data_IF_882599047916
#
_entry.id   IF_882599047916
#
_cell.length_a   1.000
_cell.length_b   1.000
_cell.length_c   1.000
_cell.angle_alpha   90.00
_cell.angle_beta   90.00
_cell.angle_gamma   90.00
#
_symmetry.space_group_name_H-M   'P 1'
#
loop_
_entity.id
_entity.type
_entity.pdbx_description
1 polymer ?
#
# COMPACT_ATOMS: atom_id res chain seq x y z
N UNK A 1 -10.50 -20.26 -41.64
CA UNK A 1 -8.81 -20.03 -41.96
C UNK A 1 -8.63 -19.01 -41.87
N UNK A 2 -8.21 -18.00 -43.04
CA UNK A 2 -8.04 -16.54 -43.65
C UNK A 2 -8.56 -15.33 -42.73
N UNK A 3 -9.93 -15.61 -42.26
CA UNK A 3 -10.44 -14.59 -41.26
C UNK A 3 -9.69 -15.11 -39.88
N UNK A 4 -9.89 -16.17 -39.29
CA UNK A 4 -8.81 -16.01 -38.34
C UNK A 4 -7.77 -15.48 -38.32
N UNK A 5 -6.92 -15.47 -39.02
CA UNK A 5 -5.80 -15.19 -39.16
C UNK A 5 -5.78 -13.74 -39.15
N UNK A 6 -6.91 -12.68 -39.78
CA UNK A 6 -6.98 -11.60 -40.15
C UNK A 6 -7.54 -11.12 -38.52
N UNK A 7 -8.17 -11.77 -37.77
CA UNK A 7 -8.80 -11.02 -36.81
C UNK A 7 -7.55 -11.41 -35.92
N UNK A 8 -6.65 -12.81 -35.38
CA UNK A 8 -5.90 -12.75 -34.38
C UNK A 8 -4.41 -11.81 -34.73
N UNK A 9 -4.13 -11.74 -35.69
CA UNK A 9 -2.99 -10.57 -36.44
C UNK A 9 -2.98 -9.92 -36.39
N UNK A 10 -1.67 -8.62 -36.11
CA UNK A 10 -0.33 -9.16 -35.57
C UNK A 10 -1.11 -9.97 -33.69
N UNK A 11 0.09 -10.29 -33.29
CA UNK A 11 -0.08 -10.43 -32.10
C UNK A 11 0.44 -9.65 -31.04
N UNK A 12 -0.61 -9.45 -29.66
CA UNK A 12 -0.18 -8.56 -29.16
C UNK A 12 1.07 -8.39 -28.50
N UNK A 13 1.24 -9.67 -27.64
CA UNK A 13 2.55 -9.64 -26.36
C UNK A 13 3.35 -11.10 -26.88
N UNK A 14 4.03 -10.94 -27.28
CA UNK A 14 4.96 -12.72 -27.11
C UNK A 14 5.99 -12.48 -26.01
N UNK A 15 5.94 -13.56 -24.56
CA UNK A 15 6.10 -13.74 -23.51
C UNK A 15 7.36 -14.68 -23.73
N UNK A 16 8.92 -14.73 -23.46
CA UNK A 16 9.37 -15.40 -23.27
C UNK A 16 10.68 -15.49 -22.26
N UNK A 17 11.87 -15.82 -22.14
CA UNK A 17 12.62 -15.93 -21.20
C UNK A 17 13.99 -15.18 -21.77
N UNK A 18 14.54 -13.98 -20.90
CA UNK A 18 15.66 -13.12 -21.19
C UNK A 18 16.53 -13.29 -22.50
N UNK A 19 17.10 -14.87 -22.13
CA UNK A 19 18.19 -15.48 -22.88
C UNK A 19 17.84 -15.72 -24.32
N UNK A 20 16.55 -15.75 -25.01
CA UNK A 20 16.38 -15.90 -26.23
C UNK A 20 16.14 -14.18 -26.81
N UNK A 21 16.29 -13.35 -26.58
CA UNK A 21 16.36 -11.92 -27.20
C UNK A 21 17.31 -12.07 -28.33
N UNK A 22 18.58 -12.90 -28.09
CA UNK A 22 20.21 -12.74 -28.95
C UNK A 22 19.47 -14.06 -30.14
N UNK A 23 18.63 -14.28 -30.38
CA UNK A 23 18.47 -15.21 -31.06
C UNK A 23 16.31 -15.38 -31.63
N UNK A 24 15.72 -15.91 -31.01
CA UNK A 24 14.41 -16.71 -31.78
C UNK A 24 14.10 -15.42 -31.39
N UNK A 25 13.67 -14.21 -30.43
CA UNK A 25 13.03 -13.47 -30.63
C UNK A 25 13.41 -12.28 -31.49
N UNK A 26 14.83 -11.93 -31.85
CA UNK A 26 15.27 -10.85 -33.05
C UNK A 26 14.99 -11.64 -33.70
N UNK A 27 15.42 -13.01 -34.30
CA UNK A 27 14.86 -14.00 -35.71
C UNK A 27 13.43 -14.21 -36.10
N UNK A 28 12.69 -13.76 -35.31
CA UNK A 28 10.96 -13.66 -35.20
C UNK A 28 10.77 -12.27 -35.80
N UNK A 29 11.46 -11.26 -35.48
CA UNK A 29 11.32 -9.98 -35.95
C UNK A 29 11.62 -10.12 -37.72
N UNK A 30 12.76 -10.38 -38.08
CA UNK A 30 13.56 -10.36 -39.33
C UNK A 30 12.50 -11.20 -40.07
N UNK A 31 11.87 -12.43 -39.53
CA UNK A 31 11.32 -12.88 -40.62
C UNK A 31 9.48 -12.46 -40.69
N UNK A 32 9.14 -12.14 -39.55
CA UNK A 32 7.52 -10.83 -39.77
C UNK A 32 8.03 -9.69 -40.92
N UNK A 33 9.23 -8.96 -40.38
CA UNK A 33 9.81 -8.17 -41.32
C UNK A 33 9.74 -8.49 -43.21
N UNK A 34 10.10 -10.06 -43.31
CA UNK A 34 10.22 -10.33 -44.90
C UNK A 34 8.87 -11.18 -44.71
N UNK A 35 8.18 -11.51 -43.99
CA UNK A 35 6.61 -12.37 -44.79
C UNK A 35 6.04 -11.25 -44.41
N UNK A 36 5.76 -10.74 -43.75
CA UNK A 36 4.10 -10.12 -43.53
C UNK A 36 4.51 -8.46 -43.38
N UNK A 37 3.12 -7.61 -44.15
CA UNK A 37 3.02 -6.37 -44.44
C UNK A 37 3.51 -5.91 -42.87
N UNK A 38 3.48 -4.65 -43.17
CA UNK A 38 4.13 -3.54 -42.05
C UNK A 38 2.67 -3.65 -40.92
N UNK A 39 1.96 -3.37 -40.84
CA UNK A 39 0.60 -3.73 -40.25
C UNK A 39 0.85 -5.11 -39.52
N UNK A 40 0.93 -6.04 -39.99
CA UNK A 40 1.03 -7.35 -39.07
C UNK A 40 2.40 -7.30 -38.34
N UNK A 41 3.25 -6.54 -37.85
CA UNK A 41 4.36 -6.69 -37.36
C UNK A 41 3.92 -7.11 -35.71
N UNK A 42 4.35 -7.64 -34.93
CA UNK A 42 4.33 -7.90 -33.49
C UNK A 42 4.50 -6.39 -32.91
N UNK A 43 3.12 -6.24 -31.80
CA UNK A 43 3.13 -4.75 -30.72
C UNK A 43 4.42 -4.77 -29.77
N UNK A 44 4.27 -5.89 -29.26
CA UNK A 44 5.24 -6.23 -27.95
C UNK A 44 5.66 -7.46 -27.91
N UNK A 45 7.01 -7.48 -27.04
CA UNK A 45 7.45 -8.59 -26.14
C UNK A 45 8.06 -8.59 -24.86
N UNK A 46 7.58 -9.10 -24.22
CA UNK A 46 7.69 -9.13 -22.41
C UNK A 46 8.82 -10.19 -22.12
N UNK A 47 10.09 -9.97 -21.33
CA UNK A 47 10.66 -11.40 -21.44
C UNK A 47 10.85 -11.42 -19.76
N UNK A 48 11.12 -12.42 -19.48
CA UNK A 48 11.07 -13.46 -17.93
C UNK A 48 12.74 -13.81 -17.88
N UNK A 49 12.81 -13.08 -16.20
CA UNK A 49 14.20 -13.65 -15.91
C UNK A 49 14.53 -15.53 -15.74
N UNK A 50 15.48 -15.95 -15.21
CA UNK A 50 15.70 -17.11 -15.08
C UNK A 50 15.44 -17.65 -13.45
N UNK A 51 14.58 -18.70 -13.22
CA UNK A 51 14.85 -19.37 -11.99
C UNK A 51 15.90 -20.19 -11.66
N UNK A 52 15.71 -19.43 -9.99
CA UNK A 52 16.98 -20.14 -9.13
C UNK A 52 16.48 -20.99 -8.31
N UNK A 53 17.22 -22.23 -7.78
CA UNK A 53 16.79 -22.98 -6.51
C UNK A 53 17.48 -22.80 -5.77
N UNK A 54 17.01 -22.35 -4.41
CA UNK A 54 18.40 -22.09 -3.27
C UNK A 54 19.51 -20.85 -3.55
N UNK A 55 19.56 -20.52 -4.49
CA UNK A 55 20.46 -19.20 -5.10
C UNK A 55 21.05 -20.02 -5.93
N UNK A 56 21.17 -20.83 -6.67
CA UNK A 56 21.68 -21.31 -7.32
C UNK A 56 21.08 -21.88 -8.63
N UNK A 57 21.59 -21.70 -10.30
CA UNK A 57 21.05 -21.90 -11.21
C UNK A 57 20.51 -23.53 -11.22
N UNK A 58 19.14 -23.41 -11.67
CA UNK A 58 18.42 -24.91 -11.86
C UNK A 58 19.03 -25.24 -13.20
N UNK A 59 19.32 -26.81 -13.82
CA UNK A 59 19.94 -27.76 -14.08
C UNK A 59 19.23 -29.31 -14.10
N UNK A 60 18.75 -29.61 -15.01
CA UNK A 60 18.15 -31.07 -15.14
C UNK A 60 19.02 -32.04 -15.13
N UNK A 61 20.53 -31.75 -15.19
CA UNK A 61 21.90 -32.58 -15.21
C UNK A 61 22.27 -32.66 -14.20
N UNK A 62 22.29 -31.49 -13.20
CA UNK A 62 22.73 -31.25 -11.95
C UNK A 62 21.84 -32.03 -10.72
N UNK A 63 20.78 -32.56 -11.58
CA UNK A 63 19.74 -32.65 -10.61
C UNK A 63 18.91 -31.83 -9.51
N UNK A 64 19.14 -30.60 -9.31
CA UNK A 64 18.78 -29.36 -9.01
C UNK A 64 17.38 -28.51 -9.77
N UNK A 65 16.84 -29.21 -10.26
CA UNK A 65 15.02 -28.73 -10.35
C UNK A 65 14.03 -29.37 -9.51
N UNK A 66 13.00 -27.94 -9.34
CA UNK A 66 11.77 -28.33 -9.18
C UNK A 66 10.98 -28.11 -10.36
N UNK A 67 10.36 -29.64 -10.28
CA UNK A 67 9.26 -30.01 -11.45
C UNK A 67 8.10 -29.31 -11.47
N UNK A 68 7.52 -28.52 -12.10
CA UNK A 68 5.95 -28.50 -12.01
C UNK A 68 5.02 -29.14 -11.86
N UNK A 69 5.29 -30.09 -12.54
CA UNK A 69 4.15 -31.63 -11.71
C UNK A 69 4.42 -30.96 -9.96
N UNK A 70 5.62 -31.84 -9.65
CA UNK A 70 6.10 -31.83 -8.26
C UNK A 70 5.67 -30.74 -7.62
N UNK A 71 5.95 -29.52 -7.66
CA UNK A 71 5.28 -27.86 -6.96
C UNK A 71 3.77 -28.23 -7.47
N UNK A 72 3.41 -28.23 -8.07
CA UNK A 72 1.81 -28.40 -8.02
C UNK A 72 1.06 -29.20 -6.97
N UNK A 73 1.60 -30.31 -7.10
CA UNK A 73 1.48 -31.66 -6.13
C UNK A 73 1.71 -31.58 -4.72
N UNK A 74 3.14 -30.53 -4.48
CA UNK A 74 3.01 -30.28 -2.78
C UNK A 74 2.60 -29.28 -2.60
N UNK A 75 2.28 -28.01 -3.49
CA UNK A 75 2.11 -26.65 -2.96
C UNK A 75 0.78 -26.30 -3.38
N UNK A 76 0.36 -26.82 -4.20
CA UNK A 76 -1.34 -26.53 -5.29
C UNK A 76 -1.04 -25.25 -5.93
N UNK A 77 -1.67 -25.34 -7.10
CA UNK A 77 -1.46 -24.30 -8.19
C UNK A 77 -1.58 -22.71 -7.75
N UNK A 78 -2.72 -22.37 -6.90
CA UNK A 78 -2.59 -20.78 -6.40
C UNK A 78 -1.48 -20.63 -5.69
N UNK A 79 -0.94 -21.28 -4.86
CA UNK A 79 0.32 -20.76 -4.49
C UNK A 79 2.03 -20.90 -4.89
N UNK A 80 1.96 -21.89 -6.09
CA UNK A 80 2.75 -22.12 -7.28
C UNK A 80 2.54 -20.49 -7.73
N UNK A 81 1.63 -20.06 -8.29
CA UNK A 81 1.33 -18.87 -9.13
C UNK A 81 1.24 -17.32 -8.28
N UNK A 82 1.20 -17.24 -7.36
CA UNK A 82 1.27 -16.00 -6.14
C UNK A 82 2.39 -16.17 -5.89
N UNK A 83 3.28 -17.32 -5.60
CA UNK A 83 4.79 -17.43 -5.27
C UNK A 83 5.86 -16.71 -6.53
N UNK A 84 5.59 -16.81 -7.48
CA UNK A 84 5.94 -16.91 -8.92
C UNK A 84 5.97 -15.37 -9.05
N UNK A 85 4.64 -15.01 -9.61
CA UNK A 85 4.21 -13.72 -9.27
C UNK A 85 4.41 -12.27 -8.74
N UNK A 86 4.39 -12.95 -7.09
CA UNK A 86 5.20 -12.21 -5.84
C UNK A 86 6.79 -12.10 -5.66
N UNK A 87 7.48 -13.28 -6.43
CA UNK A 87 8.93 -13.13 -6.16
C UNK A 87 9.81 -12.33 -6.99
N UNK A 88 9.53 -11.75 -8.28
CA UNK A 88 10.09 -10.97 -8.84
C UNK A 88 9.31 -10.30 -10.19
N UNK A 89 9.70 -8.89 -10.42
CA UNK A 89 9.17 -8.32 -11.91
C UNK A 89 9.45 -9.52 -12.60
N UNK A 90 8.71 -9.63 -13.63
CA UNK A 90 9.01 -10.33 -14.89
C UNK A 90 10.23 -10.79 -15.36
N UNK A 91 10.84 -9.39 -15.79
CA UNK A 91 12.62 -8.89 -16.62
C UNK A 91 13.53 -9.55 -15.57
N UNK A 92 13.07 -10.11 -13.60
CA UNK A 92 14.27 -10.37 -13.04
C UNK A 92 14.18 -11.40 -12.64
N UNK A 93 15.13 -12.14 -12.26
CA UNK A 93 15.44 -14.00 -11.38
C UNK A 93 14.79 -13.93 -10.05
N UNK A 94 14.11 -15.06 -10.07
CA UNK A 94 13.74 -15.52 -9.01
C UNK A 94 14.00 -16.48 -8.42
N UNK A 95 14.23 -16.50 -7.02
CA UNK A 95 14.81 -17.72 -6.18
C UNK A 95 13.81 -18.38 -5.53
N UNK A 96 13.59 -19.54 -6.05
CA UNK A 96 12.60 -20.46 -5.07
C UNK A 96 13.23 -21.30 -4.11
N UNK A 97 12.52 -20.82 -3.00
CA UNK A 97 12.80 -21.56 -1.57
C UNK A 97 11.43 -22.13 -0.67
N UNK A 98 11.18 -23.27 -1.00
CA UNK A 98 10.06 -24.44 -0.08
C UNK A 98 9.38 -23.22 1.11
N UNK A 99 10.06 -22.88 1.86
CA UNK A 99 9.82 -21.93 3.01
C UNK A 99 8.84 -20.65 2.18
N UNK A 100 9.51 -20.12 1.73
CA UNK A 100 8.44 -18.84 1.16
C UNK A 100 7.36 -19.25 0.19
N UNK A 101 7.20 -20.49 -0.17
CA UNK A 101 6.23 -21.57 -1.39
C UNK A 101 5.76 -21.48 0.38
N UNK A 102 5.82 -22.29 1.02
CA UNK A 102 4.44 -22.78 2.49
C UNK A 102 4.07 -21.38 2.55
N UNK A 103 4.98 -20.42 2.88
CA UNK A 103 4.78 -18.64 3.44
C UNK A 103 3.61 -18.29 2.73
N UNK A 104 3.55 -18.35 1.14
CA UNK A 104 2.67 -18.10 0.01
C UNK A 104 1.41 -18.59 0.77
N UNK A 105 1.28 -19.99 0.91
CA UNK A 105 0.10 -20.52 1.29
C UNK A 105 -0.83 -19.89 2.81
N UNK A 106 0.35 -19.53 3.59
CA UNK A 106 -0.61 -19.21 4.54
C UNK A 106 -1.11 -18.12 4.29
N UNK A 107 -0.88 -16.97 3.17
CA UNK A 107 -1.03 -16.11 2.70
C UNK A 107 -1.99 -16.06 2.30
N UNK A 108 -2.04 -17.22 1.42
CA UNK A 108 -3.78 -17.51 0.42
C UNK A 108 -5.01 -18.05 1.68
N UNK A 109 -4.28 -18.91 2.46
CA UNK A 109 -5.62 -18.84 3.73
C UNK A 109 -5.76 -17.83 4.63
N UNK A 110 -4.98 -17.16 5.02
CA UNK A 110 -5.93 -15.81 5.74
C UNK A 110 -6.63 -14.87 4.49
N UNK A 111 -6.30 -14.62 3.59
CA UNK A 111 -6.76 -14.39 2.40
C UNK A 111 -8.22 -15.00 2.68
N UNK A 112 -8.47 -15.86 2.23
CA UNK A 112 -9.76 -16.99 2.58
C UNK A 112 -10.42 -16.42 3.53
N UNK A 113 -9.55 -16.64 4.68
CA UNK A 113 -10.59 -16.60 6.15
C UNK A 113 -10.98 -14.71 5.96
N UNK A 114 -10.13 -13.89 5.79
CA UNK A 114 -10.76 -12.46 5.70
C UNK A 114 -12.35 -12.06 4.59
N UNK A 115 -11.97 -12.64 3.18
CA UNK A 115 -12.79 -13.11 2.56
C UNK A 115 -14.68 -13.84 3.59
N UNK A 116 -14.46 -14.50 3.82
CA UNK A 116 -15.33 -15.70 4.88
C UNK A 116 -15.71 -14.51 5.82
N UNK A 117 -15.03 -13.48 6.75
CA UNK A 117 -15.31 -12.58 7.51
C UNK A 117 -16.09 -11.31 6.70
N UNK A 118 -16.10 -10.89 5.59
CA UNK A 118 -16.31 -10.06 4.66
C UNK A 118 -18.14 -10.39 4.51
N UNK A 119 -18.29 -11.61 4.55
CA UNK A 119 -20.20 -12.07 4.54
C UNK A 119 -20.38 -12.06 5.90
N UNK A 120 -20.23 -11.80 6.96
CA UNK A 120 -20.25 -11.10 8.29
C UNK A 120 -21.05 -10.07 8.34
N UNK A 121 -19.80 -8.72 7.64
CA UNK A 121 -20.00 -7.46 7.92
C UNK A 121 -21.36 -7.14 7.57
N UNK A 122 -21.59 -5.77 8.39
CA UNK A 122 -22.88 -5.35 8.52
C UNK A 122 -23.44 -4.33 7.24
N UNK A 123 -24.31 -4.01 6.83
CA UNK A 123 -24.66 -2.80 5.82
C UNK A 123 -24.50 -1.40 6.52
N UNK A 124 -24.58 -1.19 7.71
CA UNK A 124 -24.46 0.04 8.27
C UNK A 124 -22.69 0.63 8.10
N UNK A 125 -22.40 2.01 7.78
CA UNK A 125 -21.03 2.61 7.78
C UNK A 125 -20.63 2.65 9.14
N UNK A 126 -19.32 2.26 8.88
CA UNK A 126 -18.57 2.47 10.37
C UNK A 126 -17.61 3.53 9.88
N UNK A 127 -16.92 4.54 11.06
CA UNK A 127 -16.89 5.53 11.09
C UNK A 127 -15.32 5.51 10.15
N UNK A 128 -14.77 4.82 9.89
CA UNK A 128 -13.56 4.08 9.30
C UNK A 128 -13.68 3.49 8.12
N UNK A 129 -14.46 3.35 7.67
CA UNK A 129 -15.26 2.78 6.44
C UNK A 129 -14.84 3.90 5.17
N UNK A 130 -15.10 5.28 4.86
CA UNK A 130 -14.52 6.01 3.55
C UNK A 130 -13.25 5.64 4.09
N UNK A 131 -12.74 5.88 4.74
CA UNK A 131 -10.99 5.83 4.63
C UNK A 131 -10.88 4.42 3.86
N UNK A 132 -11.02 3.29 4.27
CA UNK A 132 -10.59 1.93 3.01
C UNK A 132 -11.66 2.20 2.04
N UNK A 133 -12.32 2.96 1.70
CA UNK A 133 -12.76 2.30 0.59
C UNK A 133 -11.99 3.77 -0.47
N UNK A 134 -11.24 4.40 0.17
CA UNK A 134 -10.31 5.41 -0.56
C UNK A 134 -9.24 4.51 -0.90
N UNK A 135 -9.13 4.13 -0.09
CA UNK A 135 -7.48 3.06 -0.17
C UNK A 135 -7.89 2.46 -0.88
N UNK A 136 -8.94 1.67 -1.20
CA UNK A 136 -9.53 0.54 -2.01
C UNK A 136 -9.13 0.79 -3.52
N UNK A 137 -9.77 2.06 -3.68
CA UNK A 137 -9.76 3.13 -4.94
C UNK A 137 -8.37 2.89 -5.80
N UNK A 138 -7.50 3.97 -4.61
CA UNK A 138 -6.09 3.96 -5.11
C UNK A 138 -5.65 2.64 -5.41
N UNK A 139 -5.74 1.25 -4.73
CA UNK A 139 -4.90 -0.05 -4.98
C UNK A 139 -5.61 -0.25 -6.07
N UNK A 140 -7.10 -0.48 -6.18
CA UNK A 140 -7.49 -0.63 -7.78
C UNK A 140 -6.80 0.32 -9.03
N UNK A 141 -6.61 1.25 -9.22
CA UNK A 141 -5.64 2.15 -10.15
C UNK A 141 -4.24 1.47 -10.02
N UNK A 142 -3.49 1.45 -8.87
CA UNK A 142 -1.99 1.21 -8.88
C UNK A 142 -2.12 -0.26 -9.35
N UNK A 143 -2.67 -1.43 -8.97
CA UNK A 143 -3.08 -2.97 -9.19
C UNK A 143 -2.95 -2.86 -11.04
N UNK A 144 -3.92 -2.00 -11.57
CA UNK A 144 -4.02 -1.71 -13.10
C UNK A 144 -3.35 -1.54 -13.71
N UNK A 145 -2.33 -0.28 -12.81
CA UNK A 145 -1.01 0.05 -13.96
C UNK A 145 -0.38 -0.30 -13.94
N UNK A 146 -0.01 -1.13 -12.97
CA UNK A 146 0.77 -2.38 -12.59
C UNK A 146 0.73 -3.41 -13.89
N UNK A 147 -0.35 -3.78 -13.81
CA UNK A 147 0.08 -5.19 -15.19
C UNK A 147 -0.59 -4.28 -16.50
N UNK A 148 -1.18 -3.52 -16.75
CA UNK A 148 -1.17 -2.81 -17.89
C UNK A 148 0.65 -2.62 -18.35
N UNK A 149 1.61 -2.72 -17.17
CA UNK A 149 3.25 -2.66 -17.30
C UNK A 149 3.55 -3.74 -17.77
N UNK A 150 3.06 -4.77 -17.52
CA UNK A 150 3.53 -6.40 -16.55
C UNK A 150 4.58 -6.12 -15.64
N UNK A 151 4.00 -5.28 -14.67
CA UNK A 151 4.65 -5.33 -13.70
C UNK A 151 4.11 -6.18 -12.41
N UNK A 152 4.49 -7.32 -12.37
CA UNK A 152 3.51 -8.42 -11.79
C UNK A 152 3.68 -8.56 -10.34
N UNK A 153 4.66 -8.18 -9.53
CA UNK A 153 5.13 -8.48 -8.57
C UNK A 153 4.54 -6.70 -7.71
N UNK A 154 4.79 -5.79 -8.33
CA UNK A 154 4.20 -4.49 -7.94
C UNK A 154 1.98 -4.44 -8.06
N UNK A 155 1.87 -5.06 -9.18
CA UNK A 155 0.65 -4.97 -8.87
C UNK A 155 0.31 -5.83 -7.82
N UNK A 156 0.59 -7.03 -7.17
CA UNK A 156 0.71 -8.06 -6.19
C UNK A 156 0.54 -7.41 -5.33
N UNK A 157 1.58 -6.43 -4.82
CA UNK A 157 1.91 -5.50 -3.86
C UNK A 157 0.61 -4.43 -3.28
N UNK A 158 0.16 -3.87 -4.46
CA UNK A 158 -0.87 -3.48 -4.69
C UNK A 158 -2.14 -4.26 -3.79
N UNK A 159 -2.59 -5.22 -4.81
CA UNK A 159 -3.75 -6.35 -4.84
C UNK A 159 -3.89 -7.11 -3.88
N UNK A 160 -2.60 -7.32 -2.85
CA UNK A 160 -2.82 -8.00 -1.55
C UNK A 160 -1.97 -7.60 -0.69
N UNK A 161 -0.80 -6.94 -0.59
CA UNK A 161 -0.12 -6.91 0.82
C UNK A 161 -0.27 -5.54 0.87
N UNK A 162 -0.99 -4.23 0.07
CA UNK A 162 -1.48 -3.35 0.22
C UNK A 162 -2.45 -3.44 1.09
N UNK A 163 -3.03 -4.03 0.93
CA UNK A 163 -5.21 -4.24 1.18
C UNK A 163 -4.86 -5.24 2.53
N UNK A 164 -3.91 -6.09 2.44
CA UNK A 164 -3.66 -6.59 3.89
C UNK A 164 -3.68 -5.75 4.75
N UNK A 165 -2.81 -4.64 4.59
CA UNK A 165 -2.25 -3.52 5.92
C UNK A 165 -3.13 -2.62 6.00
N UNK A 166 -4.30 -2.34 4.97
CA UNK A 166 -4.58 -1.19 5.31
C UNK A 166 -6.01 -2.34 6.02
N UNK A 167 -6.38 -3.42 6.21
CA UNK A 167 -7.22 -4.28 6.63
C UNK A 167 -6.71 -4.38 7.99
N UNK A 168 -6.08 -4.67 8.37
CA UNK A 168 -5.11 -4.41 10.13
C UNK A 168 -5.38 -3.18 10.71
N UNK A 169 -4.85 -2.12 9.97
CA UNK A 169 -5.50 -0.98 10.58
C UNK A 169 -6.86 -0.79 10.83
N UNK A 170 -7.85 -0.88 9.84
CA UNK A 170 -9.13 -0.97 9.46
C UNK A 170 -9.67 -2.02 11.03
N UNK A 171 -9.05 -2.90 11.24
CA UNK A 171 -9.75 -3.81 12.47
C UNK A 171 -9.20 -3.04 13.69
N UNK A 172 -8.45 -2.66 13.61
CA UNK A 172 -8.07 -1.87 14.92
C UNK A 172 -8.90 -0.73 15.37
N UNK A 173 -8.90 -0.22 14.28
CA UNK A 173 -9.70 1.21 14.38
C UNK A 173 -11.27 0.62 14.47
N UNK A 174 -12.11 -0.15 14.22
CA UNK A 174 -13.32 -0.58 14.47
C UNK A 174 -13.39 -0.78 16.15
N UNK A 175 -14.89 -0.65 17.51
CA UNK A 175 -14.73 -1.29 18.37
C UNK A 175 -14.56 -3.06 18.43
N UNK A 176 -14.24 -3.05 19.53
CA UNK A 176 -14.16 -4.70 20.20
C UNK A 176 -15.36 -5.57 19.46
N UNK A 177 -14.87 -6.40 18.81
CA UNK A 177 -16.00 -7.45 18.19
C UNK A 177 -16.82 -7.07 17.01
N UNK A 178 -16.79 -5.97 16.48
CA UNK A 178 -17.73 -4.86 15.36
C UNK A 178 -17.07 -5.77 14.27
N UNK A 179 -18.27 -6.36 13.61
CA UNK A 179 -18.07 -7.04 12.37
C UNK A 179 -17.62 -6.46 11.26
N UNK A 180 -17.54 -5.33 11.40
CA UNK A 180 -17.01 -4.40 10.24
C UNK A 180 -18.26 -3.57 9.06
N UNK A 181 -18.31 -2.79 8.27
CA UNK A 181 -19.48 -2.30 8.07
C UNK A 181 -19.03 -2.23 6.54
N UNK A 182 -19.89 -1.33 5.68
CA UNK A 182 -20.57 -1.60 4.30
C UNK A 182 -18.88 -1.84 3.65
N UNK A 183 -17.89 -1.21 4.11
CA UNK A 183 -16.85 -0.88 2.96
C UNK A 183 -16.09 -2.37 3.28
N UNK A 184 -16.22 -3.05 4.24
CA UNK A 184 -15.66 -4.52 4.48
C UNK A 184 -16.45 -5.57 3.44
N UNK A 185 -17.38 -5.50 3.38
CA UNK A 185 -18.44 -5.72 2.08
C UNK A 185 -18.12 -5.79 0.95
N UNK A 186 -18.25 -4.63 0.35
CA UNK A 186 -17.70 -4.28 -0.87
C UNK A 186 -16.23 -4.61 -1.18
N UNK A 187 -15.12 -4.87 -0.14
CA UNK A 187 -14.15 -5.05 -0.23
C UNK A 187 -13.90 -6.64 -0.83
N UNK A 188 -14.34 -7.34 -0.09
CA UNK A 188 -14.92 -8.67 -0.70
C UNK A 188 -14.96 -9.50 -2.12
N UNK A 189 -15.91 -8.56 -2.55
CA UNK A 189 -16.49 -8.51 -4.29
C UNK A 189 -14.92 -8.00 -4.93
N UNK A 190 -14.49 -6.70 -4.55
CA UNK A 190 -13.02 -5.83 -4.96
C UNK A 190 -11.72 -6.91 -4.76
N UNK A 191 -11.53 -7.48 -3.98
CA UNK A 191 -10.72 -8.05 -3.28
C UNK A 191 -10.22 -9.53 -3.95
N UNK A 192 -11.50 -10.24 -4.58
CA UNK A 192 -11.63 -11.05 -5.37
C UNK A 192 -11.14 -11.10 -6.67
N UNK A 193 -11.78 -10.58 -7.45
CA UNK A 193 -11.83 -10.24 -8.48
C UNK A 193 -10.38 -9.52 -8.97
N UNK A 194 -9.71 -8.74 -7.91
CA UNK A 194 -8.18 -8.16 -8.08
C UNK A 194 -6.98 -9.14 -8.15
N UNK A 195 -7.25 -10.36 -7.40
CA UNK A 195 -6.58 -11.38 -7.36
C UNK A 195 -7.28 -12.87 -8.02
N UNK A 196 -7.96 -12.71 -9.03
CA UNK A 196 -8.47 -13.40 -9.87
C UNK A 196 -7.53 -14.39 -10.94
N UNK A 197 -6.76 -13.21 -11.51
CA UNK A 197 -5.64 -13.60 -12.42
C UNK A 197 -4.29 -14.48 -11.54
N UNK A 198 -4.25 -13.83 -10.48
CA UNK A 198 -2.86 -14.32 -9.85
C UNK A 198 -3.35 -16.12 -8.88
N UNK A 199 -4.57 -15.89 -8.05
CA UNK A 199 -5.11 -17.55 -7.60
C UNK A 199 -6.59 -17.67 -8.47
N UNK A 200 -6.73 -18.08 -9.42
CA UNK A 200 -8.04 -17.74 -9.86
C UNK A 200 -8.96 -19.41 -9.13
N UNK A 201 -8.41 -20.30 -8.85
CA UNK A 201 -9.11 -21.57 -8.32
C UNK A 201 -9.76 -21.24 -6.99
N UNK A 202 -8.98 -20.68 -6.18
CA UNK A 202 -9.45 -19.79 -4.67
C UNK A 202 -10.12 -18.75 -5.03
N UNK A 203 -9.99 -18.14 -5.74
CA UNK A 203 -10.85 -16.54 -6.45
C UNK A 203 -12.21 -17.42 -6.69
N UNK A 204 -12.63 -18.33 -7.87
CA UNK A 204 -13.79 -19.71 -8.17
C UNK A 204 -14.33 -19.61 -7.26
N UNK A 205 -13.96 -19.66 -6.27
CA UNK A 205 -14.47 -20.65 -5.03
C UNK A 205 -15.06 -19.87 -4.25
N UNK A 206 -14.59 -18.29 -4.15
CA UNK A 206 -14.45 -17.34 -3.11
C UNK A 206 -15.56 -16.71 -3.74
N UNK A 207 -15.36 -16.51 -4.90
CA UNK A 207 -16.51 -16.12 -5.51
C UNK A 207 -17.91 -16.03 -5.58
N UNK A 208 -18.13 -17.50 -5.64
CA UNK A 208 -19.91 -18.24 -5.45
C UNK A 208 -20.12 -17.85 -4.20
N UNK A 209 -19.11 -18.07 -2.85
CA UNK A 209 -19.75 -18.17 -0.94
C UNK A 209 -19.77 -16.20 -1.11
N UNK A 210 -19.55 -15.80 -2.04
CA UNK A 210 -19.84 -13.87 -1.65
C UNK A 210 -21.18 -13.85 -2.27
N UNK A 211 -21.79 -14.88 -2.93
CA UNK A 211 -22.69 -14.24 -4.12
C UNK A 211 -22.63 -13.67 -5.18
N UNK A 212 -21.09 -14.06 -5.52
CA UNK A 212 -20.44 -13.51 -6.90
C UNK A 212 -21.77 -14.46 -8.40
N UNK A 213 -22.08 -13.84 -9.35
CA UNK A 213 -22.74 -14.35 -10.40
C UNK A 213 -21.93 -14.61 -11.22
N UNK A 214 -22.11 -15.95 -11.97
CA UNK A 214 -21.13 -16.38 -12.73
C UNK A 214 -19.83 -16.97 -12.64
N UNK A 215 -18.78 -16.60 -13.06
CA UNK A 215 -17.59 -17.30 -13.37
C UNK A 215 -16.94 -15.92 -12.48
N UNK A 216 -16.03 -16.11 -11.74
CA UNK A 216 -15.33 -14.97 -11.47
C UNK A 216 -14.08 -14.16 -12.58
N UNK A 217 -13.74 -15.07 -13.39
CA UNK A 217 -12.51 -15.35 -14.68
C UNK A 217 -13.72 -14.55 -15.71
N UNK A 218 -14.57 -14.13 -15.57
CA UNK A 218 -15.96 -13.43 -16.62
C UNK A 218 -16.21 -12.10 -15.51
N UNK A 219 -16.04 -12.01 -14.74
CA UNK A 219 -16.56 -10.86 -14.13
C UNK A 219 -15.84 -9.77 -14.52
N UNK A 220 -16.34 -8.16 -14.80
CA UNK A 220 -15.64 -7.07 -14.45
C UNK A 220 -14.66 -6.92 -13.85
N UNK A 221 -13.34 -6.93 -14.45
CA UNK A 221 -12.32 -5.76 -13.59
C UNK A 221 -12.81 -4.65 -12.64
N UNK A 222 -12.45 -4.66 -11.75
CA UNK A 222 -12.83 -3.41 -10.68
C UNK A 222 -12.33 -2.12 -11.32
N UNK A 223 -12.94 -0.90 -11.49
CA UNK A 223 -12.43 0.34 -12.09
C UNK A 223 -12.87 1.24 -10.99
N UNK A 224 -11.48 1.93 -10.77
CA UNK A 224 -11.44 2.80 -9.89
C UNK A 224 -12.22 3.90 -9.54
N UNK A 225 -12.57 4.30 -8.84
CA UNK A 225 -13.33 5.64 -8.87
C UNK A 225 -12.98 6.74 -7.90
N UNK A 226 -12.84 7.89 -9.02
CA UNK A 226 -11.72 8.86 -8.48
C UNK A 226 -12.27 9.48 -7.56
N UNK A 227 -13.32 9.86 -7.70
CA UNK A 227 -14.65 10.44 -6.74
C UNK A 227 -14.69 10.35 -5.31
N UNK A 228 -14.41 8.97 -5.32
CA UNK A 228 -14.26 8.15 -3.96
C UNK A 228 -12.90 8.19 -3.56
N UNK A 229 -11.73 8.68 -3.76
CA UNK A 229 -11.02 8.96 -3.18
C UNK A 229 -10.59 9.64 -2.53
N UNK A 230 -10.43 9.82 -1.08
CA UNK A 230 -10.51 11.51 0.10
C UNK A 230 -9.19 11.15 0.36
N UNK A 231 -7.92 11.87 -0.02
CA UNK A 231 -6.77 12.33 0.06
C UNK A 231 -6.70 12.91 1.52
N UNK A 232 -7.63 13.68 2.11
CA UNK A 232 -7.83 14.27 3.45
C UNK A 232 -8.23 13.26 4.91
N UNK A 233 -9.28 12.46 4.48
CA UNK A 233 -9.44 11.08 5.32
C UNK A 233 -7.81 10.08 5.52
N UNK A 234 -7.07 10.03 4.30
CA UNK A 234 -6.21 9.27 4.37
C UNK A 234 -4.75 9.70 5.36
N UNK A 235 -4.78 11.28 4.78
CA UNK A 235 -3.89 11.53 6.10
C UNK A 235 -4.15 12.11 7.45
N UNK A 236 -5.38 11.69 7.84
CA UNK A 236 -6.18 11.77 8.80
C UNK A 236 -5.33 10.33 9.45
N UNK A 237 -5.79 9.18 8.85
CA UNK A 237 -5.95 7.78 9.34
C UNK A 237 -4.09 7.98 9.69
N UNK A 238 -3.56 8.07 8.43
CA UNK A 238 -2.08 8.06 8.86
C UNK A 238 -1.34 8.91 9.73
N UNK A 239 -1.68 10.03 10.31
CA UNK A 239 -1.50 10.94 11.64
C UNK A 239 -1.94 9.80 12.63
N UNK A 240 -2.94 9.56 12.75
CA UNK A 240 -3.38 8.50 14.02
C UNK A 240 -2.70 7.48 13.93
N UNK A 241 -2.43 6.65 12.65
CA UNK A 241 -1.27 5.78 13.10
C UNK A 241 0.06 5.63 13.43
N UNK A 242 0.51 7.18 13.19
CA UNK A 242 1.97 7.64 13.30
C UNK A 242 1.84 7.61 14.74
N UNK A 243 0.94 8.39 15.21
CA UNK A 243 0.82 8.73 16.73
C UNK A 243 1.33 7.55 17.09
N UNK A 244 0.38 6.71 17.44
CA UNK A 244 0.31 5.38 18.09
C UNK A 244 1.65 4.33 17.99
N UNK A 245 2.17 4.41 16.66
CA UNK A 245 3.15 3.95 16.92
C UNK A 245 4.33 4.60 17.64
N UNK A 246 4.38 5.88 17.76
CA UNK A 246 5.30 6.75 18.41
C UNK A 246 4.90 6.42 19.67
N UNK A 247 3.56 6.37 20.44
CA UNK A 247 3.07 6.01 21.98
C UNK A 247 3.84 4.93 22.45
N UNK A 248 3.43 3.88 21.39
CA UNK A 248 4.00 2.45 21.84
C UNK A 248 5.23 2.24 21.66
N UNK A 249 6.14 3.60 20.83
CA UNK A 249 7.73 3.34 21.53
C UNK A 249 7.83 3.91 22.52
N UNK A 250 7.77 4.95 22.87
CA UNK A 250 7.65 5.26 23.89
C UNK A 250 7.18 4.50 25.38
N UNK A 251 6.41 3.59 25.38
CA UNK A 251 5.91 2.72 26.10
C UNK A 251 7.27 1.66 26.39
N UNK A 252 7.49 1.18 25.37
CA UNK A 252 8.53 0.06 25.22
C UNK A 252 10.07 0.57 25.87
N UNK A 253 10.50 2.04 25.74
CA UNK A 253 11.62 2.77 26.52
C UNK A 253 11.23 2.62 28.08
N UNK A 254 10.17 3.63 28.30
CA UNK A 254 10.10 4.25 29.61
C UNK A 254 9.07 2.79 30.56
N UNK A 255 8.98 1.63 29.91
CA UNK A 255 8.62 0.71 30.95
C UNK A 255 7.61 0.86 32.04
N UNK A 256 6.48 2.10 31.41
CA UNK A 256 5.41 2.32 32.48
C UNK A 256 4.19 2.05 31.53
N UNK A 257 2.98 1.79 32.41
CA UNK A 257 1.70 1.75 32.10
C UNK A 257 0.99 3.25 32.31
N UNK A 258 1.17 4.10 31.85
CA UNK A 258 0.07 5.18 31.92
C UNK A 258 -1.22 5.46 32.11
N UNK A 259 -1.55 6.06 32.92
CA UNK A 259 -2.69 6.17 33.64
C UNK A 259 -3.98 7.33 32.17
N UNK A 260 -2.94 8.43 32.14
CA UNK A 260 -3.40 9.32 30.99
C UNK A 260 -2.04 9.59 30.41
N UNK A 261 -2.95 10.02 28.47
CA UNK A 261 -1.54 10.30 27.61
C UNK A 261 -2.29 12.08 27.17
N UNK A 262 -1.00 12.87 27.38
CA UNK A 262 -1.57 13.87 26.23
C UNK A 262 -0.84 13.98 25.36
N UNK A 263 -1.30 14.50 24.34
CA UNK A 263 -1.33 14.50 22.35
C UNK A 263 -1.46 15.99 22.25
N UNK A 264 -0.09 16.82 22.12
CA UNK A 264 0.10 17.87 22.44
C UNK A 264 0.07 18.40 20.95
N UNK A 265 -0.79 18.76 20.25
CA UNK A 265 -0.68 19.00 18.61
C UNK A 265 0.24 20.53 18.61
N UNK A 266 0.74 20.90 17.12
CA UNK A 266 1.73 21.72 16.67
C UNK A 266 0.34 23.56 16.72
N UNK A 267 1.27 24.16 17.47
CA UNK A 267 0.50 25.81 17.19
C UNK A 267 0.71 26.32 15.81
N UNK A 268 -0.20 27.25 15.33
CA UNK A 268 -0.50 27.32 14.11
C UNK A 268 0.47 28.33 13.34
N UNK A 269 1.45 28.92 14.26
CA UNK A 269 2.53 29.68 13.37
C UNK A 269 3.90 28.19 13.06
N UNK A 270 3.70 26.99 13.78
CA UNK A 270 4.14 25.97 13.32
C UNK A 270 4.17 25.58 11.80
N UNK A 271 2.80 25.56 11.54
CA UNK A 271 1.95 25.08 10.51
C UNK A 271 2.73 25.77 9.38
N UNK A 272 2.69 27.17 9.54
CA UNK A 272 3.26 28.04 8.63
C UNK A 272 5.04 27.66 7.96
N UNK A 273 5.42 27.82 9.53
CA UNK A 273 7.04 27.31 9.29
C UNK A 273 7.24 26.29 8.51
N UNK A 274 6.25 25.21 8.78
CA UNK A 274 6.24 23.62 8.25
C UNK A 274 5.90 23.93 6.93
N UNK A 275 4.83 25.14 6.08
CA UNK A 275 4.50 25.20 4.84
C UNK A 275 5.74 25.64 4.49
N UNK A 276 6.81 26.94 5.11
CA UNK A 276 7.15 27.45 4.22
C UNK A 276 9.13 26.83 4.16
N UNK A 277 9.18 25.54 5.24
CA UNK A 277 10.32 24.72 4.88
C UNK A 277 10.15 23.57 3.43
N UNK A 278 8.61 22.81 3.52
CA UNK A 278 8.25 22.53 2.76
C UNK A 278 8.09 22.90 1.10
N UNK A 279 8.03 24.17 1.31
CA UNK A 279 7.54 24.95 -0.14
C UNK A 279 9.17 25.69 -0.41
N UNK A 280 10.39 25.95 -0.08
CA UNK A 280 11.67 26.76 -0.25
C UNK A 280 12.42 25.57 -0.88
N UNK A 281 12.73 26.53 -1.91
CA UNK A 281 13.28 25.95 -3.20
C UNK A 281 15.08 25.41 -2.76
N UNK A 282 15.47 26.21 -1.53
CA UNK A 282 16.88 25.77 -0.95
C UNK A 282 16.97 25.54 0.36
N UNK A 283 17.33 24.48 0.57
CA UNK A 283 17.40 24.29 2.11
C UNK A 283 18.59 24.89 3.33
N UNK A 284 19.64 25.13 2.09
CA UNK A 284 20.98 26.31 2.99
C UNK A 284 20.29 27.23 3.46
N UNK A 285 19.25 28.13 2.81
CA UNK A 285 18.78 29.18 2.74
C UNK A 285 17.09 29.58 3.69
N UNK A 286 16.63 28.61 3.91
CA UNK A 286 15.36 28.25 4.19
C UNK A 286 15.24 28.95 5.77
N UNK A 287 16.26 28.86 6.87
CA UNK A 287 16.72 29.30 7.82
C UNK A 287 16.37 30.93 7.94
N UNK A 288 17.55 31.49 6.99
CA UNK A 288 17.41 33.14 6.93
C UNK A 288 16.28 33.54 6.33
N UNK A 289 15.12 33.05 5.23
CA UNK A 289 14.43 33.35 4.69
C UNK A 289 13.04 33.44 5.28
N UNK A 290 13.44 32.16 6.20
CA UNK A 290 11.93 32.15 6.59
C UNK A 290 11.70 33.09 8.34
N UNK A 291 13.09 33.84 8.89
CA UNK A 291 13.61 34.26 9.55
C UNK A 291 13.16 36.15 9.34
N UNK A 292 13.20 36.07 7.94
CA UNK A 292 12.80 37.28 7.54
C UNK A 292 11.68 38.02 7.85
N UNK A 293 10.31 37.06 8.32
CA UNK A 293 8.80 37.28 8.57
C UNK A 293 9.41 37.56 10.13
N UNK A 294 8.37 38.77 10.41
CA UNK A 294 8.45 39.57 11.68
C UNK A 294 7.88 38.60 12.45
N UNK A 295 6.87 38.27 12.58
CA UNK A 295 6.16 37.07 13.48
C UNK A 295 6.63 35.94 13.66
N UNK A 296 7.69 35.51 12.66
CA UNK A 296 8.85 33.96 13.08
C UNK A 296 9.63 35.00 13.96
N UNK A 297 10.08 35.82 13.69
CA UNK A 297 11.86 36.38 14.13
C UNK A 297 11.21 36.88 15.57
N UNK A 298 10.24 37.29 15.92
CA UNK A 298 9.63 37.65 17.90
C UNK A 298 9.87 36.37 18.04
N UNK A 299 9.88 34.71 17.67
CA UNK A 299 9.92 33.38 18.13
C UNK A 299 11.33 33.26 18.74
N UNK A 300 12.40 34.19 18.07
CA UNK A 300 13.76 33.72 18.50
C UNK A 300 13.82 32.19 18.27
N UNK A 301 14.84 31.95 19.18
CA UNK A 301 15.29 30.61 19.24
C UNK A 301 14.12 29.25 19.34
N UNK A 302 13.44 29.59 19.58
CA UNK A 302 12.23 28.37 19.20
C UNK A 302 11.21 27.93 18.08
N UNK A 303 12.15 29.92 17.17
CA UNK A 303 11.65 29.20 15.55
C UNK A 303 12.78 28.72 15.22
N UNK A 304 14.11 29.35 15.31
CA UNK A 304 14.88 28.49 14.66
C UNK A 304 15.14 26.75 15.00
N UNK A 305 14.59 26.38 15.94
CA UNK A 305 14.39 24.96 16.54
C UNK A 305 13.46 24.53 15.70
N UNK A 306 12.33 24.86 15.51
CA UNK A 306 11.30 24.63 15.01
C UNK A 306 11.62 24.46 13.69
N UNK A 307 12.19 25.29 12.64
CA UNK A 307 12.73 25.38 11.24
C UNK A 307 13.83 24.12 11.07
N UNK A 308 14.63 23.91 11.78
CA UNK A 308 15.23 22.78 12.00
C UNK A 308 14.77 21.40 12.21
N UNK A 309 14.05 21.16 13.10
CA UNK A 309 13.35 19.77 13.03
C UNK A 309 11.96 20.00 12.33
N UNK A 310 11.80 20.89 11.12
CA UNK A 310 10.96 20.49 10.10
C UNK A 310 11.13 20.12 8.78
N UNK A 311 12.67 20.49 9.26
CA UNK A 311 13.80 20.07 8.06
C UNK A 311 13.84 18.51 7.80
N UNK A 312 13.96 17.96 9.20
CA UNK A 312 14.43 16.54 9.64
C UNK A 312 13.23 15.86 9.48
N UNK A 313 11.98 16.52 10.04
CA UNK A 313 10.92 15.95 9.62
C UNK A 313 10.43 15.74 8.02
N UNK A 314 10.33 16.74 7.48
CA UNK A 314 9.90 16.64 6.16
C UNK A 314 10.98 15.39 4.73
N UNK A 315 12.39 15.40 5.22
CA UNK A 315 12.97 14.27 4.96
C UNK A 315 12.51 12.94 5.32
N UNK A 316 11.93 12.74 6.53
CA UNK A 316 11.28 10.99 7.14
C UNK A 316 10.30 10.54 6.95
N UNK A 317 9.17 11.75 6.59
CA UNK A 317 7.83 11.59 5.80
C UNK A 317 8.33 10.93 4.83
N UNK A 318 7.03 10.06 4.47
CA UNK A 318 7.17 9.29 3.00
C UNK A 318 6.39 10.31 1.78
N UNK A 319 6.95 9.40 0.79
CA UNK A 319 7.35 10.44 -0.12
C UNK A 319 5.23 10.62 -0.71
N UNK A 320 5.40 11.98 -0.98
CA UNK A 320 3.74 12.48 -1.55
C UNK A 320 3.04 13.11 0.14
N UNK A 321 3.22 12.68 1.48
CA UNK A 321 2.92 13.26 2.17
C UNK A 321 2.77 14.58 2.60
N UNK A 322 4.07 15.02 2.48
CA UNK A 322 4.02 16.59 2.50
C UNK A 322 3.34 16.88 1.30
N UNK A 323 3.40 16.77 -0.07
CA UNK A 323 2.51 17.56 -0.65
C UNK A 323 1.05 17.72 -0.19
N UNK A 324 0.65 15.95 0.16
CA UNK A 324 -1.06 15.92 0.48
C UNK A 324 -1.19 16.98 1.60
N UNK A 325 -0.03 16.83 2.67
CA UNK A 325 -0.24 17.47 4.02
C UNK A 325 -0.52 19.26 3.52
N UNK A 326 0.37 20.01 2.53
CA UNK A 326 0.19 21.43 1.93
C UNK A 326 -1.32 21.56 1.45
N UNK A 327 -1.30 20.65 0.68
CA UNK A 327 -3.44 20.54 0.35
C UNK A 327 -3.92 20.43 0.65
N UNK A 328 -4.20 19.98 1.94
CA UNK A 328 -5.27 19.33 2.71
C UNK A 328 -5.53 20.71 3.95
N UNK A 329 -6.93 20.82 4.04
CA UNK A 329 -7.40 21.78 5.02
C UNK A 329 -7.45 20.90 6.53
N UNK A 330 -6.61 20.45 7.10
CA UNK A 330 -6.64 19.45 8.01
C UNK A 330 -6.54 20.57 9.57
N UNK A 331 -7.18 19.69 10.23
CA UNK A 331 -7.36 20.33 12.21
C UNK A 331 -7.24 19.09 12.77
N UNK A 332 -5.68 18.87 12.78
CA UNK A 332 -5.09 17.99 13.48
C UNK A 332 -5.87 17.52 15.39
N UNK A 333 -6.38 18.73 16.21
CA UNK A 333 -7.18 18.88 17.19
C UNK A 333 -8.71 18.23 17.20
N UNK A 334 -9.24 18.24 15.90
CA UNK A 334 -10.70 17.40 15.70
C UNK A 334 -10.06 16.56 15.53
N UNK A 335 -9.01 15.64 14.60
CA UNK A 335 -8.92 14.58 14.05
C UNK A 335 -8.59 13.49 15.08
N UNK A 336 -7.60 13.98 16.40
CA UNK A 336 -7.63 13.45 17.54
C UNK A 336 -8.67 13.24 18.55
N UNK A 337 -9.50 14.79 18.07
CA UNK A 337 -10.67 14.21 19.05
C UNK A 337 -12.04 13.29 18.40
N UNK A 338 -12.10 13.36 17.65
CA UNK A 338 -12.94 12.22 17.08
C UNK A 338 -12.21 10.96 17.14
N UNK A 339 -11.27 10.79 17.12
CA UNK A 339 -10.80 10.21 17.21
C UNK A 339 -10.65 9.29 19.18
N UNK A 340 -10.61 10.18 19.71
CA UNK A 340 -10.87 9.63 21.45
C UNK A 340 -10.71 8.59 21.44
N UNK A 341 -11.98 8.28 21.59
CA UNK A 341 -13.16 6.49 21.85
C UNK A 341 -11.55 5.39 21.65
N UNK A 342 -11.05 5.51 20.56
CA UNK A 342 -10.23 4.93 19.78
C UNK A 342 -9.04 4.62 20.53
N UNK A 343 -8.05 5.86 20.70
CA UNK A 343 -7.04 5.97 21.28
C UNK A 343 -7.21 5.66 22.60
N UNK A 344 -8.06 6.12 23.30
CA UNK A 344 -8.21 5.14 25.34
C UNK A 344 -7.87 4.14 24.92
N UNK A 345 -8.93 3.14 24.06
CA UNK A 345 -9.40 1.68 24.11
C UNK A 345 -7.74 1.32 23.66
N UNK A 346 -7.39 2.06 22.63
CA UNK A 346 -5.68 1.30 22.51
C UNK A 346 -4.64 1.37 23.07
N UNK A 347 -4.35 2.43 23.77
CA UNK A 347 -3.38 2.78 24.69
C UNK A 347 -3.66 2.47 25.56
N UNK A 348 -5.18 2.28 26.18
CA UNK A 348 -5.55 1.65 27.45
C UNK A 348 -5.39 2.88 28.49
N UNK A 349 -5.38 4.07 27.89
CA UNK A 349 -5.12 5.33 29.03
C UNK A 349 -6.30 6.46 28.65
N UNK A 350 -6.72 7.60 29.29
CA UNK A 350 -7.09 8.94 29.19
C UNK A 350 -6.45 9.84 28.38
N UNK A 351 -7.24 9.75 27.05
CA UNK A 351 -6.34 10.71 26.40
C UNK A 351 -6.93 11.86 26.25
N UNK A 352 -5.83 12.97 26.67
CA UNK A 352 -6.13 14.50 26.23
C UNK A 352 -5.74 15.37 24.86
N UNK A 353 -6.54 15.71 23.85
CA UNK A 353 -5.59 16.76 23.01
C UNK A 353 -5.77 18.21 23.67
N UNK A 354 -4.57 18.38 23.77
CA UNK A 354 -4.10 20.21 23.36
C UNK A 354 -3.22 20.66 22.20
N UNK A 355 -3.75 22.08 22.39
CA UNK A 355 -2.77 23.40 21.73
C UNK A 355 -1.58 23.02 22.56
N UNK A 356 -0.42 22.96 21.98
CA UNK A 356 0.60 22.83 22.75
C UNK A 356 1.38 24.20 22.66
N UNK A 357 0.46 25.38 22.33
CA UNK A 357 0.90 26.42 22.48
C UNK A 357 0.22 27.21 23.57
N UNK A 358 -0.66 26.62 23.95
CA UNK A 358 -1.66 26.94 25.46
C UNK A 358 -1.07 26.20 26.59
N UNK A 359 -0.65 24.84 26.26
CA UNK A 359 -0.18 23.58 27.33
C UNK A 359 1.13 24.39 28.20
N UNK A 360 1.42 23.96 29.77
CA UNK A 360 1.97 24.00 30.09
C UNK A 360 3.21 23.21 30.58
N UNK A 361 2.95 22.20 29.61
CA UNK A 361 4.30 20.73 29.58
C UNK A 361 5.47 20.95 28.87
N UNK A 362 6.05 20.77 29.70
CA UNK A 362 7.56 20.89 29.21
C UNK A 362 7.72 20.49 27.65
N UNK A 363 7.36 18.57 27.35
CA UNK A 363 7.48 18.28 25.91
C UNK A 363 6.49 19.37 25.02
N UNK A 364 5.60 19.88 25.33
CA UNK A 364 4.61 20.46 24.52
C UNK A 364 5.26 21.36 23.40
N UNK A 365 5.93 22.09 23.59
CA UNK A 365 7.32 22.71 22.52
C UNK A 365 7.79 22.24 22.28
N UNK A 366 7.80 20.44 21.91
CA UNK A 366 8.68 19.74 20.59
C UNK A 366 7.53 19.50 20.08
N UNK A 367 6.05 19.95 19.90
CA UNK A 367 4.98 19.58 18.56
C UNK A 367 5.48 19.60 17.43
N UNK A 368 5.39 19.13 16.45
CA UNK A 368 5.43 19.62 14.93
C UNK A 368 3.98 19.28 14.24
N UNK A 369 4.17 20.04 13.30
CA UNK A 369 2.86 19.66 12.43
C UNK A 369 3.04 18.04 11.96
N UNK A 370 2.15 17.36 11.89
CA UNK A 370 1.82 15.67 11.95
C UNK A 370 3.03 15.04 12.25
N UNK A 371 3.44 15.24 13.68
CA UNK A 371 4.52 15.01 14.55
C UNK A 371 3.56 15.96 16.02
N UNK A 372 2.78 14.98 16.07
CA UNK A 372 2.33 15.76 18.24
C UNK A 372 3.49 15.56 18.88
N UNK A 373 3.56 16.48 20.04
CA UNK A 373 4.32 15.93 21.16
C UNK A 373 3.60 14.93 22.31
N UNK A 374 4.07 14.09 22.56
CA UNK A 374 3.38 12.88 23.70
C UNK A 374 3.99 12.92 25.03
N UNK A 375 2.83 13.06 25.83
CA UNK A 375 3.17 12.93 27.30
C UNK A 375 2.47 12.29 27.67
N UNK A 376 3.37 11.09 28.79
CA UNK A 376 2.50 9.65 29.04
C UNK A 376 2.80 10.18 30.41
N UNK A 377 1.79 10.05 31.69
CA UNK A 377 1.82 10.17 32.98
C UNK A 377 1.13 8.79 33.59
#
# INVERSE_FOLDING_TARGET
MRKEFEYWYPYDYRFSAKDLISNHLTFQLFHHAAIFPKESMPRGMVVFGMGLLEGAKMSSSKGNVFLLEDALKEFGADTVRMFLVGSAEPWQDFDWRNDLVYSTRKQIERFWNTIEETRNAEHRTSGVDPWLISRLQQHIQKATEALERFQTRQALQEAFYAIEADLKWYRRRLPDGAPGGYALKELGSIWVRLLAPVIPFTCERLWSEIGGEGLVSFAPWPSADRSRIDPNLELAEELLLRTIEDIESIRKVIQITPSSITICVAPSWKKDVFASVATAPDRNTVIREIMKDEQVRRRGKAAQDAIKQCITLIHRLPPGIVEQYLKAEMNEIEIFDNARDFLERECSAKVHVVDAGESTLAKASAALPFKPAIVLE
#
